data_IF_165272092026
#
_entry.id   IF_165272092026
#
_cell.length_a   1.000
_cell.length_b   1.000
_cell.length_c   1.000
_cell.angle_alpha   90.00
_cell.angle_beta   90.00
_cell.angle_gamma   90.00
#
_symmetry.space_group_name_H-M   'P 1'
#
loop_
_entity.id
_entity.type
_entity.pdbx_description
1 polymer ?
#
# COMPACT_ATOMS: atom_id res chain seq x y z
N UNK A 1 -20.83 -4.44 -3.11
CA UNK A 1 -21.28 -5.84 -2.79
C UNK A 1 -20.96 -6.10 -1.53
N UNK A 2 -21.45 -6.83 -1.02
CA UNK A 2 -20.81 -8.12 0.63
C UNK A 2 -19.15 -8.65 0.38
N UNK A 3 -19.30 -9.16 -0.75
CA UNK A 3 -17.81 -9.50 -0.98
C UNK A 3 -16.42 -8.55 -1.40
N UNK A 4 -16.94 -7.07 -2.16
CA UNK A 4 -16.26 -6.53 -1.98
C UNK A 4 -15.53 -5.85 -0.48
N UNK A 5 -16.54 -5.96 0.38
CA UNK A 5 -16.44 -5.49 1.55
C UNK A 5 -15.73 -6.18 2.71
N UNK A 6 -15.44 -7.53 2.39
CA UNK A 6 -15.00 -8.87 2.99
C UNK A 6 -13.42 -8.81 2.45
N UNK A 7 -13.51 -8.32 0.82
CA UNK A 7 -12.14 -8.51 0.16
C UNK A 7 -11.25 -7.10 0.97
N UNK A 8 -11.94 -6.12 0.86
CA UNK A 8 -11.27 -5.20 1.21
C UNK A 8 -10.90 -5.04 3.33
N UNK A 9 -11.69 -5.63 4.00
CA UNK A 9 -11.35 -6.38 5.34
C UNK A 9 -10.11 -7.19 5.06
N UNK A 10 -9.91 -8.04 4.32
CA UNK A 10 -8.60 -8.78 4.21
C UNK A 10 -7.53 -8.17 3.58
N UNK A 11 -7.62 -7.27 2.66
CA UNK A 11 -6.33 -6.49 2.52
C UNK A 11 -6.00 -5.01 3.54
N UNK A 12 -6.95 -4.85 4.28
CA UNK A 12 -6.48 -3.97 5.23
C UNK A 12 -5.79 -4.71 6.33
N UNK A 13 -6.23 -6.39 6.30
CA UNK A 13 -5.38 -7.21 7.48
C UNK A 13 -4.44 -7.68 6.99
N UNK A 14 -3.98 -7.84 5.99
CA UNK A 14 -2.50 -7.94 5.19
C UNK A 14 -1.87 -6.83 5.16
N UNK A 15 -2.59 -5.62 5.34
CA UNK A 15 -1.76 -4.59 5.48
C UNK A 15 -0.67 -4.43 6.57
N UNK A 16 -2.06 -4.81 7.91
CA UNK A 16 -1.46 -4.42 8.90
C UNK A 16 -0.57 -5.60 9.37
N UNK A 17 -0.72 -7.00 9.09
CA UNK A 17 0.51 -7.89 9.33
C UNK A 17 1.90 -7.66 8.91
N UNK A 18 1.94 -6.47 7.65
CA UNK A 18 2.77 -6.74 6.79
C UNK A 18 3.75 -5.29 7.43
N UNK A 19 2.70 -4.20 8.51
CA UNK A 19 3.22 -2.76 8.92
C UNK A 19 4.62 -2.76 8.76
N UNK A 20 4.85 -3.96 10.44
CA UNK A 20 6.22 -3.70 11.08
C UNK A 20 7.37 -4.28 10.12
N UNK A 21 7.30 -4.50 8.15
CA UNK A 21 8.65 -4.97 8.14
C UNK A 21 8.46 -3.79 7.24
N UNK A 22 7.58 -2.87 6.50
CA UNK A 22 7.61 -2.23 5.85
C UNK A 22 7.99 -0.44 5.96
N UNK A 23 7.04 -0.24 7.21
CA UNK A 23 7.60 1.10 8.20
C UNK A 23 8.97 1.44 7.97
N UNK A 24 9.29 2.67 7.53
CA UNK A 24 10.51 3.12 7.38
C UNK A 24 11.49 2.53 6.45
N UNK A 25 10.43 1.62 5.32
CA UNK A 25 11.89 1.49 4.27
C UNK A 25 11.87 2.58 3.03
N UNK A 26 13.02 2.69 2.72
CA UNK A 26 13.03 3.72 1.52
C UNK A 26 13.22 2.83 -0.44
N UNK A 27 11.97 3.16 -0.53
CA UNK A 27 11.87 2.39 -2.08
C UNK A 27 12.17 3.39 -3.40
N UNK A 28 12.58 3.32 -4.68
CA UNK A 28 12.57 3.57 -5.96
C UNK A 28 11.50 3.47 -6.61
N UNK A 29 10.76 3.94 -7.07
CA UNK A 29 9.43 4.23 -7.84
C UNK A 29 10.07 4.86 -9.08
N UNK A 30 9.74 4.45 -10.47
CA UNK A 30 9.76 5.17 -11.32
C UNK A 30 8.62 4.36 -12.47
N UNK A 31 8.32 4.73 -13.50
CA UNK A 31 7.24 4.67 -14.28
C UNK A 31 6.11 5.65 -15.31
N UNK A 32 5.17 5.47 -15.65
CA UNK A 32 3.79 6.51 -16.59
C UNK A 32 3.35 7.35 -15.36
N UNK A 33 3.32 8.46 -15.24
CA UNK A 33 2.58 9.20 -13.50
C UNK A 33 2.34 9.02 -13.34
N UNK A 34 0.61 8.30 -13.35
CA UNK A 34 -0.52 8.04 -12.74
C UNK A 34 -0.24 7.24 -11.81
N UNK A 35 0.38 5.74 -12.79
CA UNK A 35 1.07 4.71 -12.07
C UNK A 35 2.28 5.16 -10.85
N UNK A 36 2.55 6.09 -11.00
CA UNK A 36 3.60 6.22 -9.66
C UNK A 36 2.90 6.99 -8.95
N UNK A 37 2.29 8.17 -9.12
CA UNK A 37 1.71 8.37 -8.20
C UNK A 37 0.53 7.91 -7.43
N UNK A 38 0.12 6.92 -7.85
CA UNK A 38 -0.80 6.29 -7.15
C UNK A 38 -0.21 5.26 -6.27
N UNK A 39 0.66 4.57 -6.88
CA UNK A 39 1.51 3.39 -5.83
C UNK A 39 2.45 4.13 -4.76
N UNK A 40 3.51 5.30 -5.72
CA UNK A 40 3.52 6.75 -3.90
C UNK A 40 2.48 7.01 -3.15
N UNK A 41 1.35 7.13 -3.51
CA UNK A 41 0.13 7.05 -2.24
C UNK A 41 0.17 5.89 -1.43
N UNK A 42 -0.29 4.62 -2.57
CA UNK A 42 -0.33 3.28 -1.58
C UNK A 42 0.93 3.15 -0.21
N UNK A 43 2.07 3.57 -1.20
CA UNK A 43 3.45 2.98 0.05
C UNK A 43 3.51 4.01 1.06
N UNK A 44 2.80 5.39 0.87
CA UNK A 44 2.74 6.66 1.95
C UNK A 44 1.39 5.52 3.12
N UNK A 45 0.77 5.36 2.90
CA UNK A 45 -0.52 4.38 3.28
C UNK A 45 -0.27 3.29 4.07
N UNK A 46 1.10 2.53 3.75
CA UNK A 46 1.98 1.65 3.97
C UNK A 46 2.58 2.31 5.42
N UNK A 47 3.37 3.43 5.28
CA UNK A 47 4.17 4.17 6.37
C UNK A 47 5.77 3.78 5.66
N UNK A 48 5.63 3.37 4.31
CA UNK A 48 7.05 3.51 3.68
C UNK A 48 7.66 4.93 3.11
N UNK A 49 8.90 5.08 3.23
CA UNK A 49 9.24 6.55 2.20
C UNK A 49 9.60 5.92 1.02
N UNK A 50 8.44 6.67 0.50
CA UNK A 50 9.18 6.57 -1.44
C UNK A 50 10.04 7.61 -1.98
#
# INVERSE_FOLDING_TARGET
PQELEIERGRAVDAMTDSHSWIHGKRFAIYGEPDLVYSVVGFMLEMGAEP
#
